data_IF_031856456527
#
_entry.id   IF_031856456527
#
_cell.length_a   1.000
_cell.length_b   1.000
_cell.length_c   1.000
_cell.angle_alpha   90.00
_cell.angle_beta   90.00
_cell.angle_gamma   90.00
#
_symmetry.space_group_name_H-M   'P 1'
#
loop_
_entity.id
_entity.type
_entity.pdbx_description
1 polymer ?
#
# COMPACT_ATOMS: atom_id res chain seq x y z
N UNK A 1 -2.20 -8.62 14.70
CA UNK A 1 -1.56 -9.04 15.36
C UNK A 1 0.00 -9.71 15.12
N UNK A 2 0.97 -9.22 14.71
CA UNK A 2 1.69 -10.23 14.45
C UNK A 2 3.41 -9.96 15.06
N UNK A 3 3.38 -8.62 15.58
CA UNK A 3 4.76 -7.89 16.55
C UNK A 3 4.48 -8.39 18.21
N UNK A 4 3.32 -8.54 18.54
CA UNK A 4 3.08 -8.00 19.98
C UNK A 4 3.43 -9.60 20.73
N UNK A 5 3.06 -10.61 19.70
CA UNK A 5 2.83 -11.89 20.18
C UNK A 5 4.62 -12.41 20.43
N UNK A 6 5.39 -11.63 19.68
CA UNK A 6 6.98 -12.04 19.61
C UNK A 6 7.67 -11.18 20.21
N UNK A 7 7.01 -9.68 20.63
CA UNK A 7 7.80 -9.08 21.98
C UNK A 7 7.13 -9.89 23.69
N UNK A 8 6.82 -10.30 24.04
CA UNK A 8 6.29 -11.13 25.10
C UNK A 8 5.08 -10.23 25.69
N UNK A 9 4.16 -9.95 24.78
CA UNK A 9 3.16 -8.87 25.42
C UNK A 9 2.14 -10.34 25.91
N UNK A 10 1.46 -10.55 27.32
CA UNK A 10 0.99 -11.47 27.46
C UNK A 10 -0.15 -11.36 27.22
N UNK A 11 -0.43 -12.11 26.18
CA UNK A 11 -2.06 -12.02 25.58
C UNK A 11 -2.30 -13.75 25.54
N UNK A 12 -2.61 -14.14 26.53
CA UNK A 12 -3.65 -15.49 26.87
C UNK A 12 -3.32 -16.53 26.15
N UNK A 13 -2.43 -17.59 26.41
CA UNK A 13 -2.43 -18.80 26.31
C UNK A 13 -3.09 -19.61 25.17
N UNK A 14 -2.23 -19.31 23.83
CA UNK A 14 -2.88 -20.28 23.13
C UNK A 14 -1.69 -21.76 23.16
N UNK A 15 -2.23 -22.66 23.35
CA UNK A 15 -1.31 -23.89 23.35
C UNK A 15 0.12 -23.87 23.26
N UNK A 16 0.72 -23.54 24.30
CA UNK A 16 2.52 -23.64 23.30
C UNK A 16 2.96 -24.58 22.60
N UNK A 17 2.27 -25.61 21.86
CA UNK A 17 2.66 -26.61 21.01
C UNK A 17 1.70 -25.82 19.38
N UNK A 18 0.94 -24.85 19.47
CA UNK A 18 0.69 -24.05 18.27
C UNK A 18 1.77 -22.84 17.82
N UNK A 19 2.38 -22.26 18.60
CA UNK A 19 2.87 -21.19 18.90
C UNK A 19 4.33 -22.00 18.12
N UNK A 20 4.79 -22.84 18.74
CA UNK A 20 6.26 -23.83 18.28
C UNK A 20 6.31 -24.02 16.97
N UNK A 21 5.32 -25.00 16.40
CA UNK A 21 4.46 -25.27 15.54
C UNK A 21 4.83 -23.86 14.30
N UNK A 22 4.39 -22.52 14.53
CA UNK A 22 3.95 -21.57 13.45
C UNK A 22 5.58 -20.75 13.76
N UNK A 23 6.24 -21.19 14.47
CA UNK A 23 7.64 -20.79 14.43
C UNK A 23 8.52 -21.42 13.58
N UNK A 24 8.42 -22.65 13.67
CA UNK A 24 8.94 -23.88 12.59
C UNK A 24 8.56 -24.08 11.62
N UNK A 25 7.86 -23.53 11.22
CA UNK A 25 6.71 -23.27 9.94
C UNK A 25 7.45 -21.94 9.07
N UNK A 26 7.49 -20.94 9.89
CA UNK A 26 8.27 -19.50 9.70
C UNK A 26 9.77 -19.95 8.86
N UNK A 27 10.17 -20.52 10.18
CA UNK A 27 11.69 -20.83 10.01
C UNK A 27 12.17 -21.48 8.62
N UNK A 28 11.48 -22.25 8.13
CA UNK A 28 11.52 -23.95 7.12
C UNK A 28 11.05 -22.66 6.30
N UNK A 29 10.61 -21.56 5.97
CA UNK A 29 9.98 -20.55 4.66
C UNK A 29 11.27 -19.59 4.53
N UNK A 30 12.14 -18.95 5.76
CA UNK A 30 13.16 -18.85 5.52
C UNK A 30 14.32 -19.12 4.62
N UNK A 31 14.28 -20.43 5.33
CA UNK A 31 15.49 -21.26 4.58
C UNK A 31 15.41 -21.77 3.21
N UNK A 32 14.00 -21.64 2.94
CA UNK A 32 13.55 -22.31 1.32
C UNK A 32 13.48 -20.93 0.82
N UNK A 33 13.58 -19.69 1.10
CA UNK A 33 13.65 -18.52 0.75
C UNK A 33 15.28 -17.70 0.34
N UNK A 34 16.18 -18.17 1.74
CA UNK A 34 17.32 -18.32 1.63
C UNK A 34 17.85 -18.92 0.00
N UNK A 35 17.83 -20.97 -0.05
CA UNK A 35 18.08 -21.21 -0.94
C UNK A 35 17.39 -20.91 -1.98
N UNK A 36 16.29 -20.46 -2.57
CA UNK A 36 15.69 -19.80 -3.56
C UNK A 36 16.79 -18.54 -4.21
N UNK A 37 17.12 -17.92 -3.46
CA UNK A 37 17.45 -16.67 -3.75
C UNK A 37 19.14 -17.08 -4.29
N UNK A 38 20.29 -18.13 -3.83
CA UNK A 38 21.32 -18.58 -3.85
C UNK A 38 21.25 -19.68 -5.02
N UNK A 39 20.28 -19.23 -5.62
CA UNK A 39 20.22 -20.82 -6.62
C UNK A 39 21.08 -19.52 -7.95
N UNK A 40 21.64 -19.53 -9.01
CA UNK A 40 22.16 -19.90 -10.36
C UNK A 40 21.03 -19.45 -11.14
N UNK A 41 19.86 -20.03 -10.91
CA UNK A 41 18.29 -19.26 -11.42
C UNK A 41 17.43 -19.50 -10.54
N UNK A 42 16.83 -18.45 -9.41
CA UNK A 42 16.07 -18.27 -8.93
C UNK A 42 14.76 -18.64 -9.19
N UNK A 43 14.10 -18.28 -10.82
CA UNK A 43 12.93 -18.53 -11.19
C UNK A 43 12.78 -20.29 -11.07
N UNK A 44 13.85 -21.26 -11.04
CA UNK A 44 13.44 -22.53 -11.34
C UNK A 44 12.76 -23.40 -9.56
N UNK A 45 12.76 -22.46 -8.60
CA UNK A 45 12.66 -23.01 -7.11
C UNK A 45 10.62 -22.93 -7.43
N UNK A 46 10.35 -24.05 -6.24
CA UNK A 46 9.00 -23.97 -6.38
C UNK A 46 8.29 -23.40 -5.41
N UNK A 47 9.22 -22.55 -4.88
CA UNK A 47 8.03 -21.06 -3.96
C UNK A 47 7.64 -20.37 -5.28
N UNK A 48 8.25 -20.13 -6.44
CA UNK A 48 8.28 -18.87 -7.33
C UNK A 48 7.32 -19.37 -8.40
N UNK A 49 6.99 -20.48 -8.25
CA UNK A 49 6.31 -21.55 -9.83
C UNK A 49 4.98 -20.82 -10.24
N UNK A 50 4.32 -20.25 -8.80
CA UNK A 50 2.82 -20.02 -8.50
C UNK A 50 2.97 -18.44 -8.95
N UNK A 51 4.48 -17.60 -8.47
CA UNK A 51 4.23 -16.07 -8.51
C UNK A 51 4.58 -15.59 -10.27
N UNK A 52 3.41 -15.36 -10.48
CA UNK A 52 3.56 -14.08 -11.78
C UNK A 52 4.52 -13.46 -11.96
N UNK A 53 5.23 -12.46 -10.74
CA UNK A 53 6.20 -11.24 -10.89
C UNK A 53 7.27 -12.07 -10.47
N UNK A 54 7.68 -13.28 -10.18
CA UNK A 54 8.58 -13.68 -10.31
C UNK A 54 9.28 -14.36 -11.47
N UNK A 55 9.34 -13.77 -12.35
CA UNK A 55 10.03 -13.49 -13.66
C UNK A 55 11.59 -13.07 -13.79
N UNK A 56 12.08 -13.18 -14.84
CA UNK A 56 13.42 -13.06 -15.04
C UNK A 56 13.37 -11.26 -14.76
N UNK A 57 12.51 -10.71 -15.29
CA UNK A 57 12.71 -9.22 -15.07
C UNK A 57 12.04 -8.63 -14.23
N UNK A 58 11.19 -9.28 -13.21
CA UNK A 58 10.73 -9.16 -11.74
C UNK A 58 12.16 -9.18 -10.80
N UNK A 59 12.55 -9.93 -11.01
CA UNK A 59 14.60 -10.56 -10.05
C UNK A 59 15.07 -9.16 -10.75
N UNK A 60 15.31 -8.67 -11.59
CA UNK A 60 16.41 -7.52 -11.90
C UNK A 60 15.49 -6.26 -11.41
N UNK A 61 14.00 -5.94 -11.85
CA UNK A 61 13.08 -5.37 -10.74
C UNK A 61 13.48 -5.04 -9.60
N UNK A 62 13.68 -6.38 -8.87
CA UNK A 62 13.87 -6.66 -7.34
C UNK A 62 14.93 -6.20 -6.61
N UNK A 63 16.23 -6.62 -7.29
CA UNK A 63 17.78 -6.21 -7.45
C UNK A 63 17.74 -4.43 -7.17
N UNK A 64 17.29 -3.99 -8.53
CA UNK A 64 17.63 -2.53 -8.98
C UNK A 64 16.86 -1.16 -7.73
N UNK A 65 15.35 -2.08 -7.06
CA UNK A 65 14.82 -1.31 -6.59
C UNK A 65 15.37 -0.19 -5.47
N UNK A 66 16.32 -1.03 -4.77
CA UNK A 66 16.94 -0.39 -3.59
C UNK A 66 17.98 0.88 -4.05
N UNK A 67 18.97 0.98 -4.92
CA UNK A 67 19.67 2.12 -6.09
C UNK A 67 18.24 2.66 -6.60
N UNK A 68 17.02 2.34 -7.20
CA UNK A 68 16.09 3.62 -7.34
C UNK A 68 15.66 4.12 -6.17
N UNK A 69 15.50 3.67 -5.25
CA UNK A 69 15.19 4.09 -3.49
C UNK A 69 15.47 5.30 -3.07
N UNK A 70 17.21 4.58 -2.95
CA UNK A 70 18.24 5.98 -3.19
C UNK A 70 18.22 7.02 -3.98
N UNK A 71 18.05 7.00 -4.79
CA UNK A 71 17.79 7.94 -6.09
C UNK A 71 16.85 8.83 -5.57
N UNK A 72 15.82 8.55 -5.74
CA UNK A 72 14.43 9.12 -5.11
C UNK A 72 14.68 10.07 -3.81
N UNK A 73 14.97 9.06 -2.84
CA UNK A 73 15.52 9.70 -1.88
C UNK A 73 16.38 11.06 -1.43
N UNK A 74 17.10 11.14 -2.42
CA UNK A 74 18.49 11.73 -2.64
C UNK A 74 17.98 13.10 -3.47
N UNK A 75 16.83 12.36 -4.30
CA UNK A 75 15.98 13.69 -5.08
C UNK A 75 14.96 14.45 -4.20
N UNK A 76 14.24 13.73 -3.09
CA UNK A 76 13.36 14.22 -2.03
C UNK A 76 14.21 15.20 -1.46
N UNK A 77 15.45 15.12 -0.83
CA UNK A 77 16.19 15.99 -0.18
C UNK A 77 16.44 16.56 -1.35
N UNK A 78 17.06 16.88 -2.47
CA UNK A 78 17.23 18.10 -2.45
C UNK A 78 16.11 19.29 -2.90
N UNK A 79 15.43 18.51 -3.29
CA UNK A 79 14.02 19.31 -3.57
C UNK A 79 13.06 20.30 -2.59
N UNK A 80 12.98 19.16 -1.14
CA UNK A 80 12.87 19.77 -0.11
C UNK A 80 13.19 20.06 1.00
N UNK A 81 14.42 19.61 1.15
CA UNK A 81 15.10 20.62 2.30
C UNK A 81 15.96 21.61 1.93
N UNK A 82 17.08 21.07 1.04
CA UNK A 82 17.91 22.05 0.38
C UNK A 82 17.50 23.15 -0.70
N UNK A 83 15.98 22.49 -1.60
CA UNK A 83 15.56 23.38 -2.02
C UNK A 83 16.40 24.17 -3.36
N UNK A 84 17.63 23.21 -3.61
CA UNK A 84 18.35 23.30 -5.21
C UNK A 84 17.52 23.11 -6.23
N UNK A 85 16.68 21.84 -6.10
CA UNK A 85 15.61 21.53 -7.63
C UNK A 85 14.74 22.03 -7.23
N UNK A 86 13.82 21.98 -8.09
CA UNK A 86 12.57 22.54 -8.61
C UNK A 86 11.36 21.09 -7.84
N UNK A 87 10.53 21.42 -7.39
CA UNK A 87 10.02 20.45 -6.57
C UNK A 87 8.75 19.65 -7.91
N UNK A 88 8.97 18.63 -7.78
CA UNK A 88 7.96 17.71 -8.77
C UNK A 88 6.84 17.22 -8.01
N UNK A 89 5.88 17.61 -8.07
CA UNK A 89 4.56 17.22 -7.05
C UNK A 89 4.29 16.09 -7.75
N UNK A 90 3.95 15.55 -9.22
CA UNK A 90 3.71 14.68 -9.71
C UNK A 90 4.33 13.36 -8.94
N UNK A 91 3.21 12.55 -8.59
CA UNK A 91 3.46 11.20 -7.85
C UNK A 91 4.29 11.06 -6.39
N UNK A 92 3.18 11.85 -5.77
CA UNK A 92 2.93 11.28 -4.26
C UNK A 92 2.51 9.99 -3.65
N UNK A 93 2.02 9.06 -4.97
CA UNK A 93 1.27 8.07 -4.75
C UNK A 93 1.95 7.01 -6.05
N UNK A 94 2.37 7.88 -6.73
CA UNK A 94 3.19 6.91 -7.98
C UNK A 94 3.85 5.26 -7.08
N UNK A 95 2.81 4.47 -7.05
CA UNK A 95 3.90 2.89 -6.58
C UNK A 95 4.16 1.99 -8.18
N UNK A 96 5.60 1.94 -7.69
CA UNK A 96 5.96 1.18 -9.07
C UNK A 96 6.20 -0.55 -8.55
N UNK A 97 4.91 -0.43 -7.47
CA UNK A 97 4.71 -2.18 -7.46
C UNK A 97 3.25 -2.37 -7.86
N UNK A 98 2.75 -3.47 -8.39
CA UNK A 98 1.39 -4.08 -8.71
C UNK A 98 0.58 -4.27 -7.10
N UNK A 99 -0.65 -3.99 -7.13
CA UNK A 99 -0.99 -4.30 -5.89
C UNK A 99 -2.05 -5.45 -6.24
N UNK A 100 -2.45 -6.53 -5.26
CA UNK A 100 -3.09 -7.40 -5.74
C UNK A 100 -4.20 -7.29 -4.78
N UNK A 101 -4.84 -7.78 -4.72
CA UNK A 101 -6.17 -7.32 -3.22
C UNK A 101 -6.00 -9.37 -2.98
N UNK A 102 -6.19 -9.87 -2.08
CA UNK A 102 -5.92 -11.54 -1.22
C UNK A 102 -7.22 -11.80 -2.22
N UNK A 103 -8.36 -11.71 -2.35
CA UNK A 103 -9.73 -12.52 -2.61
C UNK A 103 -9.55 -12.65 -4.24
N UNK A 104 -8.40 -11.98 -4.97
CA UNK A 104 -8.19 -11.90 -6.44
C UNK A 104 -7.07 -13.05 -6.75
N UNK A 105 -6.17 -13.47 -5.59
CA UNK A 105 -5.22 -14.45 -5.93
C UNK A 105 -5.53 -15.55 -5.51
N UNK A 106 -6.80 -15.68 -5.38
CA UNK A 106 -7.14 -17.27 -4.87
C UNK A 106 -8.06 -18.24 -6.11
N UNK A 107 -8.35 -17.45 -7.05
CA UNK A 107 -9.08 -16.89 -8.31
C UNK A 107 -7.74 -17.83 -9.38
N UNK A 108 -7.02 -17.44 -9.37
CA UNK A 108 -5.71 -17.23 -10.13
C UNK A 108 -5.18 -19.33 -10.14
N UNK A 109 -5.25 -20.02 -8.80
CA UNK A 109 -4.83 -21.19 -8.52
C UNK A 109 -6.48 -22.23 -9.19
N UNK A 110 -7.43 -21.83 -8.94
CA UNK A 110 -8.69 -22.67 -9.55
C UNK A 110 -8.81 -22.49 -11.43
N UNK A 111 -8.16 -21.46 -12.04
CA UNK A 111 -8.56 -21.29 -13.24
C UNK A 111 -7.80 -22.44 -14.11
N UNK A 112 -6.05 -22.04 -13.98
CA UNK A 112 -4.94 -23.51 -14.38
C UNK A 112 -5.52 -25.01 -13.93
N UNK A 113 -6.63 -24.96 -13.16
CA UNK A 113 -6.89 -26.32 -13.42
C UNK A 113 -8.05 -26.53 -14.41
N UNK A 114 -9.09 -25.53 -14.54
CA UNK A 114 -9.60 -25.73 -15.60
C UNK A 114 -9.43 -25.74 -17.09
N UNK A 115 -8.29 -25.60 -17.51
CA UNK A 115 -7.92 -24.64 -18.85
C UNK A 115 -7.57 -26.37 -19.29
N UNK A 116 -7.08 -27.23 -18.90
CA UNK A 116 -6.59 -28.53 -19.75
C UNK A 116 -7.59 -29.36 -20.57
N UNK A 117 -9.11 -28.89 -20.45
CA UNK A 117 -10.37 -29.40 -21.17
C UNK A 117 -10.84 -28.52 -21.90
N UNK A 118 -10.87 -28.23 -22.90
CA UNK A 118 -11.36 -28.09 -24.42
C UNK A 118 -10.51 -27.57 -25.34
N UNK A 119 -9.93 -28.14 -26.12
CA UNK A 119 -9.66 -28.56 -27.76
C UNK A 119 -11.45 -28.73 -28.27
N UNK A 120 -12.01 -27.55 -28.83
CA UNK A 120 -12.90 -27.87 -29.68
C UNK A 120 -13.23 -26.09 -30.80
N UNK A 121 -13.09 -26.39 -31.56
CA UNK A 121 -13.16 -25.16 -32.61
C UNK A 121 -14.43 -24.81 -32.54
N UNK A 122 -14.10 -23.34 -32.48
CA UNK A 122 -15.20 -23.00 -33.99
C UNK A 122 -14.57 -21.36 -33.92
N UNK A 123 -14.45 -21.38 -35.49
CA UNK A 123 -14.30 -19.87 -35.95
C UNK A 123 -15.33 -18.92 -35.41
N UNK A 124 -15.70 -18.03 -35.19
CA UNK A 124 -16.44 -16.99 -36.34
C UNK A 124 -15.52 -15.80 -35.88
N UNK A 125 -14.99 -14.95 -37.02
CA UNK A 125 -15.00 -13.68 -37.13
C UNK A 125 -16.86 -12.55 -37.12
N UNK A 126 -16.73 -11.92 -36.38
CA UNK A 126 -17.14 -10.59 -36.63
C UNK A 126 -17.14 -9.39 -35.94
N UNK A 127 -16.36 -8.40 -36.59
CA UNK A 127 -15.98 -7.27 -36.85
C UNK A 127 -17.31 -6.43 -36.59
N UNK A 128 -17.57 -5.27 -35.85
CA UNK A 128 -18.61 -4.36 -36.51
C UNK A 128 -18.05 -2.95 -35.70
N UNK A 129 -17.67 -2.68 -36.83
CA UNK A 129 -17.46 -1.12 -36.17
C UNK A 129 -18.75 -0.72 -36.26
N UNK A 130 -19.37 0.36 -35.28
CA UNK A 130 -20.43 1.24 -35.65
C UNK A 130 -20.21 2.42 -34.50
N UNK A 131 -19.52 3.48 -35.44
CA UNK A 131 -19.43 4.69 -34.66
C UNK A 131 -21.08 5.59 -34.76
N UNK A 132 -21.65 6.02 -33.61
CA UNK A 132 -22.42 7.05 -34.20
C UNK A 132 -22.38 8.17 -33.10
N UNK A 133 -22.03 9.29 -33.43
CA UNK A 133 -21.82 10.21 -32.93
C UNK A 133 -23.61 11.20 -32.96
N UNK A 134 -24.22 11.62 -31.52
CA UNK A 134 -25.38 12.37 -31.68
C UNK A 134 -25.62 12.38 -30.39
N UNK A 135 -25.16 13.63 -29.51
CA UNK A 135 -25.90 14.40 -28.60
C UNK A 135 -26.88 14.34 -27.44
N UNK A 136 -26.67 14.55 -26.55
CA UNK A 136 -27.44 15.25 -25.10
C UNK A 136 -28.62 14.31 -24.71
N UNK A 137 -28.17 13.67 -23.41
CA UNK A 137 -29.01 14.41 -22.06
C UNK A 137 -28.54 13.99 -20.62
N UNK A 138 -28.44 15.16 -19.85
CA UNK A 138 -28.72 15.28 -18.76
C UNK A 138 -27.31 14.19 -17.46
N UNK A 139 -26.25 14.78 -17.76
CA UNK A 139 -25.86 14.87 -16.54
C UNK A 139 -25.69 15.64 -15.40
N UNK A 140 -26.94 15.09 -14.36
CA UNK A 140 -27.64 15.28 -12.97
C UNK A 140 -26.74 14.53 -11.80
N UNK A 141 -25.99 13.75 -12.50
CA UNK A 141 -25.20 12.69 -11.39
C UNK A 141 -24.08 12.89 -10.90
N UNK A 142 -23.83 14.04 -10.88
CA UNK A 142 -22.30 14.48 -10.22
C UNK A 142 -22.29 14.02 -8.62
N UNK A 143 -21.82 12.99 -7.88
CA UNK A 143 -21.24 12.61 -7.17
C UNK A 143 -21.37 14.03 -5.90
N UNK A 144 -22.21 14.14 -4.86
CA UNK A 144 -21.82 15.42 -3.81
C UNK A 144 -20.59 15.69 -3.19
N UNK A 145 -19.27 16.65 -4.06
CA UNK A 145 -18.25 16.31 -3.13
C UNK A 145 -18.33 17.22 -1.79
N UNK A 146 -17.39 16.06 -0.80
CA UNK A 146 -17.43 16.15 0.50
C UNK A 146 -17.59 17.84 0.76
N UNK A 147 -18.60 18.19 1.52
CA UNK A 147 -18.19 19.62 2.27
C UNK A 147 -17.70 19.46 3.58
N UNK A 148 -16.42 20.72 3.45
CA UNK A 148 -15.35 20.81 4.50
C UNK A 148 -16.33 21.74 5.31
N UNK A 149 -16.47 21.21 6.58
CA UNK A 149 -16.49 22.81 7.77
C UNK A 149 -15.36 23.70 7.12
N UNK A 150 -15.99 24.97 7.36
CA UNK A 150 -15.46 25.87 7.51
C UNK A 150 -15.87 26.91 9.24
N UNK A 151 -14.99 27.24 9.20
CA UNK A 151 -14.46 27.90 10.49
C UNK A 151 -15.77 29.36 10.60
N UNK A 152 -16.71 29.22 11.19
CA UNK A 152 -17.63 30.08 11.18
C UNK A 152 -16.67 31.78 11.62
N UNK A 153 -17.46 33.05 11.59
CA UNK A 153 -16.98 34.49 11.95
C UNK A 153 -16.78 34.03 13.93
N UNK A 154 -17.73 33.48 14.13
CA UNK A 154 -18.36 33.28 15.40
C UNK A 154 -16.99 32.77 16.23
N UNK A 155 -16.57 31.15 15.49
CA UNK A 155 -15.96 30.25 16.08
C UNK A 155 -14.18 31.21 15.78
N UNK A 156 -13.99 31.62 14.77
CA UNK A 156 -13.23 32.90 14.52
C UNK A 156 -12.29 33.86 16.05
N UNK A 157 -13.57 34.56 16.20
CA UNK A 157 -13.88 35.34 17.43
C UNK A 157 -13.43 34.73 18.95
N UNK A 158 -13.70 33.06 18.64
CA UNK A 158 -13.35 32.24 20.43
C UNK A 158 -11.59 32.73 19.98
N UNK A 159 -11.29 31.84 19.12
CA UNK A 159 -10.21 31.65 18.63
C UNK A 159 -8.74 33.01 18.48
N UNK A 160 -9.01 34.40 18.59
CA UNK A 160 -8.41 35.08 18.00
C UNK A 160 -7.81 35.86 19.48
N UNK A 161 -8.11 35.20 21.08
CA UNK A 161 -7.30 35.40 21.86
C UNK A 161 -6.23 34.12 21.96
N UNK A 162 -6.30 33.23 21.15
CA UNK A 162 -5.23 32.68 21.30
C UNK A 162 -4.02 32.76 20.21
N UNK A 163 -4.25 33.68 19.70
CA UNK A 163 -3.28 34.37 18.07
C UNK A 163 -2.05 34.94 19.00
N UNK A 164 -2.70 36.20 20.54
CA UNK A 164 -2.39 37.13 20.86
C UNK A 164 -0.99 36.33 21.80
N UNK A 165 -1.20 34.92 21.99
CA UNK A 165 -0.11 34.46 22.90
C UNK A 165 1.27 34.17 22.04
N UNK A 166 2.61 34.60 22.51
CA UNK A 166 3.85 34.73 22.18
C UNK A 166 4.30 33.73 22.17
N UNK A 167 4.17 32.74 23.60
CA UNK A 167 4.73 31.66 24.07
C UNK A 167 3.29 30.93 24.32
N UNK A 168 3.11 29.59 23.93
CA UNK A 168 2.50 28.73 24.73
C UNK A 168 2.49 28.94 26.45
N UNK A 169 1.36 29.02 27.41
CA UNK A 169 1.53 29.17 28.98
C UNK A 169 2.23 27.82 29.37
N UNK A 170 3.46 27.49 29.77
CA UNK A 170 3.74 25.94 30.29
C UNK A 170 2.89 25.93 31.29
N UNK A 171 2.61 24.64 31.47
CA UNK A 171 1.67 23.85 32.66
C UNK A 171 1.98 24.76 34.11
N UNK A 172 1.55 25.32 34.17
CA UNK A 172 1.42 26.17 35.54
C UNK A 172 0.10 26.05 36.36
N UNK A 173 0.26 24.96 36.96
CA UNK A 173 -1.37 24.21 37.82
C UNK A 173 -2.10 24.92 38.43
N UNK A 174 -1.41 26.39 39.06
CA UNK A 174 -1.85 27.14 40.05
C UNK A 174 -3.12 28.16 39.87
N UNK A 175 -3.69 27.99 38.90
CA UNK A 175 -5.24 29.10 38.75
C UNK A 175 -6.49 28.39 38.54
N UNK A 176 -6.81 27.46 39.75
CA UNK A 176 -7.67 27.21 40.12
C UNK A 176 -7.44 27.13 41.87
N UNK A 177 -7.79 28.53 42.42
CA UNK A 177 -7.83 28.63 43.66
C UNK A 177 -8.33 30.12 44.26
N UNK A 178 -8.54 30.73 43.26
CA UNK A 178 -9.43 32.19 43.85
C UNK A 178 -10.83 32.18 43.01
N UNK A 179 -11.37 31.28 43.27
CA UNK A 179 -13.15 31.33 43.39
C UNK A 179 -13.53 30.52 44.59
N UNK A 180 -13.78 31.69 45.74
CA UNK A 180 -14.19 31.98 47.06
C UNK A 180 -15.47 33.05 47.30
#
# INVERSE_FOLDING_TARGET
MLLSEYVGDTVLIKEERTIKSRKESLWKLANDLENAFNLPNPTTYELFKDAKEMNSEGFQDLFSYYEKGINRLNSILRQDVYKIELRIVKGCRARNIISYKSQNLKLIGKIVDNDDNNDDNDNDNNSDDNNNNGSNNNDNNRPVKRIYRRTTEDEKKLLEPILLFEEFPGNNEDIINDIS
#
